data_IF_996030156843
#
_entry.id   IF_996030156843
#
_cell.length_a   1.000
_cell.length_b   1.000
_cell.length_c   1.000
_cell.angle_alpha   90.00
_cell.angle_beta   90.00
_cell.angle_gamma   90.00
#
_symmetry.space_group_name_H-M   'P 1'
#
loop_
_entity.id
_entity.type
_entity.pdbx_description
1 polymer ?
#
# COMPACT_ATOMS: atom_id res chain seq x y z
N UNK A 1 -3.07 2.40 10.75
CA UNK A 1 -3.70 1.00 10.20
C UNK A 1 -3.13 -0.13 9.69
N UNK A 2 -4.19 -0.73 8.83
CA UNK A 2 -3.61 -2.04 8.08
C UNK A 2 -3.90 -2.25 7.09
N UNK A 3 -3.94 -3.00 5.86
CA UNK A 3 -4.75 -3.42 5.09
C UNK A 3 -4.35 -4.47 4.90
N UNK A 4 -4.88 -5.56 3.98
CA UNK A 4 -4.69 -6.48 3.61
C UNK A 4 -3.25 -6.86 2.64
N UNK A 5 -2.61 -6.15 1.64
CA UNK A 5 -1.61 -5.92 1.15
C UNK A 5 -0.14 -5.75 1.51
N UNK A 6 -0.65 -4.85 2.30
CA UNK A 6 0.57 -4.68 3.92
C UNK A 6 0.91 -5.66 4.59
N UNK A 7 -0.25 -6.09 5.13
CA UNK A 7 0.09 -7.42 6.25
C UNK A 7 0.16 -8.59 5.19
N UNK A 8 0.70 -8.95 4.32
CA UNK A 8 0.75 -9.95 3.15
C UNK A 8 2.49 -9.67 3.43
N UNK A 9 2.93 -8.19 2.45
CA UNK A 9 3.90 -7.81 2.68
C UNK A 9 4.98 -7.62 4.42
N UNK A 10 4.35 -7.22 5.09
CA UNK A 10 5.18 -7.70 6.55
C UNK A 10 4.82 -8.80 6.59
N UNK A 11 3.93 -9.83 6.05
CA UNK A 11 4.89 -11.14 7.01
C UNK A 11 5.89 -11.94 5.31
N UNK A 12 5.77 -11.41 4.61
CA UNK A 12 6.40 -12.40 3.68
C UNK A 12 7.52 -11.53 3.81
N UNK A 13 8.36 -10.87 4.42
CA UNK A 13 9.61 -10.01 4.72
C UNK A 13 10.07 -11.31 5.63
N UNK A 14 9.17 -11.99 6.46
CA UNK A 14 10.01 -12.99 7.60
C UNK A 14 11.04 -13.69 6.83
N UNK A 15 11.83 -13.81 7.86
CA UNK A 15 13.06 -14.99 7.20
C UNK A 15 13.08 -16.26 7.97
N UNK A 16 12.28 -16.50 9.11
CA UNK A 16 11.97 -17.47 9.74
C UNK A 16 10.95 -18.07 9.91
N UNK A 17 10.26 -19.16 10.06
CA UNK A 17 8.38 -19.10 11.10
C UNK A 17 8.53 -18.67 11.88
N UNK A 18 9.34 -18.23 12.61
CA UNK A 18 9.53 -17.83 14.51
C UNK A 18 8.95 -16.40 13.86
N UNK A 19 9.62 -15.62 12.69
CA UNK A 19 9.43 -14.33 12.59
C UNK A 19 8.18 -14.05 11.64
N UNK A 20 7.80 -15.45 10.77
CA UNK A 20 6.45 -14.83 10.70
C UNK A 20 5.33 -14.88 11.55
N UNK A 21 5.43 -15.87 12.66
CA UNK A 21 4.80 -16.11 13.60
C UNK A 21 4.76 -14.59 14.28
N UNK A 22 5.73 -13.99 15.02
CA UNK A 22 5.71 -12.59 15.36
C UNK A 22 4.95 -11.47 14.51
N UNK A 23 5.58 -12.02 13.28
CA UNK A 23 4.85 -10.58 12.73
C UNK A 23 3.76 -10.40 12.32
N UNK A 24 3.23 -11.44 12.09
CA UNK A 24 1.84 -11.88 12.33
C UNK A 24 0.49 -11.40 13.23
N UNK A 25 1.61 -11.56 14.54
CA UNK A 25 0.82 -11.31 15.73
C UNK A 25 0.96 -9.43 16.07
N UNK A 26 2.40 -9.49 15.57
CA UNK A 26 3.27 -7.75 15.54
C UNK A 26 2.08 -6.90 14.72
N UNK A 27 1.46 -7.39 13.58
CA UNK A 27 0.47 -6.54 12.75
C UNK A 27 -0.75 -6.48 12.98
N UNK A 28 -1.02 -7.23 13.64
CA UNK A 28 -2.96 -7.78 14.10
C UNK A 28 -3.04 -7.03 15.25
N UNK A 29 -2.10 -6.57 15.60
CA UNK A 29 -2.51 -5.46 17.32
C UNK A 29 -2.82 -3.73 16.45
N UNK A 30 -2.57 -3.88 14.98
CA UNK A 30 -3.13 -2.46 14.01
C UNK A 30 -4.58 -2.45 14.15
N UNK A 31 -5.08 -1.45 13.60
CA UNK A 31 -6.53 -1.01 12.53
C UNK A 31 -6.53 -1.93 11.10
N UNK A 32 -7.64 -2.62 11.65
CA UNK A 32 -7.76 -2.91 9.57
C UNK A 32 -8.37 -1.76 9.08
N UNK A 33 -8.76 -1.45 8.12
CA UNK A 33 -9.25 -0.90 7.14
C UNK A 33 -10.21 -1.15 6.88
N UNK A 34 -11.82 -0.37 6.94
CA UNK A 34 -12.92 -1.15 6.66
C UNK A 34 -13.33 -0.94 5.50
N UNK A 35 -12.97 -0.63 4.39
CA UNK A 35 -13.46 -1.13 2.85
C UNK A 35 -12.42 -1.71 2.24
N UNK A 36 -13.00 -2.68 1.74
CA UNK A 36 -12.14 -2.81 0.63
C UNK A 36 -12.32 -1.93 -0.92
N UNK A 37 -10.90 -1.38 -1.59
CA UNK A 37 -11.26 -1.29 -2.98
C UNK A 37 -12.04 -1.95 -4.00
N UNK A 38 -12.65 -1.50 -4.68
CA UNK A 38 -13.62 -2.44 -6.04
C UNK A 38 -12.72 -2.53 -7.01
N UNK A 39 -12.80 -3.57 -7.77
CA UNK A 39 -11.72 -3.98 -8.53
C UNK A 39 -11.49 -2.79 -9.93
N UNK A 40 -12.98 -1.99 -10.39
CA UNK A 40 -12.60 -0.94 -11.16
C UNK A 40 -11.68 0.29 -10.80
N UNK A 41 -11.69 0.81 -9.51
CA UNK A 41 -10.70 1.83 -8.97
C UNK A 41 -9.07 0.84 -9.06
N UNK A 42 -8.96 0.27 -8.68
CA UNK A 42 -7.36 -0.85 -8.44
C UNK A 42 -7.06 -0.33 -10.74
N UNK A 43 -8.15 -0.75 -11.24
CA UNK A 43 -8.18 -1.00 -12.49
C UNK A 43 -7.98 0.62 -13.60
N UNK A 44 -8.60 1.23 -12.53
CA UNK A 44 -8.12 2.91 -12.63
C UNK A 44 -6.98 3.30 -12.46
N UNK A 45 -6.84 3.31 -11.68
CA UNK A 45 -5.29 3.92 -11.13
C UNK A 45 -4.28 3.12 -12.15
N UNK A 46 -4.51 1.67 -12.53
CA UNK A 46 -3.29 0.99 -13.15
C UNK A 46 -3.28 1.62 -14.40
N UNK A 47 -4.34 2.45 -15.15
CA UNK A 47 -4.58 2.49 -16.54
C UNK A 47 -4.42 3.96 -16.26
N UNK A 48 -4.86 4.86 -15.36
CA UNK A 48 -3.94 6.13 -15.00
C UNK A 48 -2.08 6.34 -14.78
N UNK A 49 -1.44 5.29 -14.50
CA UNK A 49 -0.17 5.07 -14.84
C UNK A 49 0.55 4.60 -15.96
N UNK A 50 -0.29 3.93 -16.70
CA UNK A 50 -0.12 3.29 -18.14
C UNK A 50 -0.16 4.18 -19.14
N UNK A 51 -1.35 5.16 -19.11
CA UNK A 51 -1.55 6.32 -19.37
C UNK A 51 -0.03 7.99 -19.78
N UNK A 52 -0.08 7.90 -17.90
CA UNK A 52 1.49 8.64 -17.79
C UNK A 52 2.89 8.16 -18.19
N UNK A 53 2.99 6.62 -18.80
CA UNK A 53 3.99 6.35 -19.10
C UNK A 53 4.79 5.42 -17.23
N UNK A 54 3.95 5.50 -16.44
CA UNK A 54 4.00 5.57 -14.71
C UNK A 54 4.25 3.84 -14.43
N UNK A 55 3.77 2.65 -15.70
CA UNK A 55 3.02 1.66 -15.18
C UNK A 55 3.95 0.99 -14.57
N UNK A 56 5.55 0.84 -14.78
CA UNK A 56 6.70 -0.03 -14.16
C UNK A 56 7.01 0.81 -13.06
N UNK A 57 6.38 2.08 -12.59
CA UNK A 57 6.94 2.89 -11.48
C UNK A 57 5.76 2.63 -10.23
N UNK A 58 5.34 1.76 -9.76
CA UNK A 58 4.42 1.14 -8.65
C UNK A 58 4.11 -0.36 -9.08
N UNK A 59 4.16 -1.34 -8.15
CA UNK A 59 3.79 -2.64 -8.24
C UNK A 59 2.23 -2.80 -7.79
N UNK A 60 1.77 -3.96 -8.58
CA UNK A 60 -0.11 -4.36 -8.01
C UNK A 60 0.03 -4.05 -6.97
N UNK A 61 0.61 -4.37 -5.59
CA UNK A 61 0.30 -4.37 -4.25
C UNK A 61 0.51 -3.12 -4.24
N UNK A 62 1.53 -1.87 -4.27
CA UNK A 62 0.91 -0.36 -3.89
C UNK A 62 0.20 0.18 -4.48
N UNK A 63 -0.99 -0.45 -5.74
CA UNK A 63 -1.73 0.36 -6.55
C UNK A 63 -3.08 -0.62 -5.55
N UNK A 64 -3.00 -1.85 -4.77
CA UNK A 64 -3.93 -2.04 -4.02
C UNK A 64 -3.99 -1.53 -2.45
N UNK A 65 -3.10 -1.45 -2.34
CA UNK A 65 -2.51 -0.56 -0.90
C UNK A 65 -3.26 1.41 -0.96
N UNK A 66 -2.86 2.13 -2.33
CA UNK A 66 -3.30 2.67 -2.88
C UNK A 66 -5.05 2.92 -2.63
N UNK A 67 -5.76 2.19 -3.27
CA UNK A 67 -6.92 1.74 -3.37
C UNK A 67 -7.77 1.79 -2.40
N UNK A 68 -6.99 0.80 -0.93
CA UNK A 68 -7.75 0.86 0.49
C UNK A 68 -7.17 2.49 0.75
N UNK A 69 -6.63 3.14 0.66
CA UNK A 69 -6.46 4.38 1.38
C UNK A 69 -7.50 5.25 1.08
N UNK A 70 -7.15 5.47 -0.56
CA UNK A 70 -8.39 6.58 -0.93
C UNK A 70 -9.65 6.04 -0.65
N UNK A 71 -10.31 4.94 -0.57
CA UNK A 71 -11.80 4.09 -0.21
C UNK A 71 -12.04 4.53 1.12
N UNK A 72 -10.98 4.51 1.85
CA UNK A 72 -11.21 5.11 3.72
C UNK A 72 -10.62 6.29 4.21
N UNK A 73 -10.45 7.40 3.19
CA UNK A 73 -9.83 8.37 3.20
C UNK A 73 -8.33 8.93 4.02
N UNK A 74 -7.62 7.76 3.77
CA UNK A 74 -6.58 7.49 4.85
C UNK A 74 -5.20 8.29 3.80
N UNK A 75 -4.22 8.78 4.75
CA UNK A 75 -2.58 9.19 4.38
C UNK A 75 -2.25 7.89 4.23
N UNK A 76 -1.52 7.48 2.95
CA UNK A 76 -0.03 6.09 3.05
C UNK A 76 1.04 7.05 3.86
N UNK A 77 1.27 6.58 4.79
CA UNK A 77 2.88 6.82 5.49
C UNK A 77 3.69 5.68 4.73
N UNK A 78 4.39 6.08 4.31
CA UNK A 78 5.81 5.52 3.13
C UNK A 78 7.13 6.01 3.55
N UNK A 79 8.25 4.98 2.98
CA UNK A 79 9.64 5.46 3.66
C UNK A 79 10.11 5.35 1.50
N UNK A 80 8.68 4.65 0.65
CA UNK A 80 8.81 4.46 -0.60
C UNK A 80 8.34 5.27 -1.61
N UNK A 81 9.33 6.06 -2.60
CA UNK A 81 8.78 6.65 -3.29
C UNK A 81 7.66 6.47 -4.57
N UNK A 82 7.93 4.78 -4.64
CA UNK A 82 6.94 4.39 -6.03
C UNK A 82 5.08 5.13 -5.20
N UNK A 83 4.71 5.63 -4.56
CA UNK A 83 3.87 6.22 -3.99
C UNK A 83 3.46 7.30 -4.77
N UNK A 84 4.83 8.57 -4.71
CA UNK A 84 4.47 9.69 -5.50
C UNK A 84 4.29 9.58 -6.62
N UNK A 85 4.38 8.39 -7.82
CA UNK A 85 4.22 8.09 -9.06
C UNK A 85 2.61 7.73 -9.00
N UNK A 86 1.64 7.30 -7.64
CA UNK A 86 0.68 6.68 -7.90
C UNK A 86 0.00 8.22 -7.72
N UNK A 87 0.23 8.80 -6.73
CA UNK A 87 -0.32 10.12 -5.82
C UNK A 87 -0.30 11.54 -7.20
N UNK A 88 0.87 11.12 -8.35
CA UNK A 88 0.56 12.10 -9.08
C UNK A 88 -0.34 12.05 -10.43
N UNK A 89 -1.21 10.56 -10.48
CA UNK A 89 -2.20 10.66 -11.12
C UNK A 89 -3.38 10.07 -10.63
N UNK A 90 -3.87 10.35 -9.42
CA UNK A 90 -4.91 10.10 -8.98
C UNK A 90 -5.11 11.30 -6.97
N UNK A 91 -5.82 10.66 -6.41
CA UNK A 91 -5.85 12.30 -5.19
C UNK A 91 -5.48 11.61 -4.38
N UNK A 92 -4.53 10.35 -3.60
CA UNK A 92 -3.96 9.94 -3.59
C UNK A 92 -3.24 11.20 -2.12
N UNK A 93 -3.74 10.71 -0.58
CA UNK A 93 -2.58 11.39 0.25
C UNK A 93 -1.63 10.95 0.26
N UNK A 94 -0.59 11.33 0.67
CA UNK A 94 1.00 10.53 1.20
C UNK A 94 1.89 11.58 1.87
N UNK A 95 2.41 10.58 2.72
CA UNK A 95 3.40 11.25 3.57
C UNK A 95 4.20 10.36 3.34
N UNK A 96 5.69 10.89 3.25
CA UNK A 96 6.99 10.38 3.25
C UNK A 96 7.71 10.40 4.56
N UNK A 97 8.02 9.09 5.15
CA UNK A 97 8.60 9.14 6.37
C UNK A 97 10.29 8.70 6.02
N UNK A 98 10.88 9.38 6.34
CA UNK A 98 12.67 9.19 6.28
C UNK A 98 12.86 7.84 7.12
N UNK A 99 13.69 6.66 6.88
CA UNK A 99 14.28 6.05 7.69
C UNK A 99 14.87 6.48 9.11
N UNK A 100 14.59 5.26 9.79
CA UNK A 100 15.44 6.09 11.31
C UNK A 100 16.98 5.76 11.07
N UNK A 101 17.88 6.14 11.47
CA UNK A 101 19.51 5.82 10.86
C UNK A 101 20.12 4.96 11.75
#
# INVERSE_FOLDING_TARGET
MTCPPQVLEFCHSARTPEDHVRFREQISLGFPLEHAPDESLVLDIQSALWNSRLVRAAGSLDILIAGYAIVNDATVLTADHDFDHIAAVTDLRREYIAPES
#
